data_IF_556599206721
#
_entry.id   IF_556599206721
#
_cell.length_a   1.000
_cell.length_b   1.000
_cell.length_c   1.000
_cell.angle_alpha   90.00
_cell.angle_beta   90.00
_cell.angle_gamma   90.00
#
_symmetry.space_group_name_H-M   'P 1'
#
loop_
_entity.id
_entity.type
_entity.pdbx_description
1 polymer ?
#
# COMPACT_ATOMS: atom_id res chain seq x y z
N UNK A 1 -47.31 -41.48 -42.09
CA UNK A 1 -47.58 -40.27 -41.38
C UNK A 1 -46.38 -40.57 -40.01
N UNK A 2 -45.75 -42.20 -39.96
CA UNK A 2 -45.02 -42.15 -39.30
C UNK A 2 -43.76 -41.94 -39.26
N UNK A 3 -43.27 -41.59 -40.52
CA UNK A 3 -41.49 -40.85 -40.57
C UNK A 3 -41.56 -39.36 -39.99
N UNK A 4 -42.32 -38.63 -40.17
CA UNK A 4 -42.24 -37.37 -39.91
C UNK A 4 -42.18 -37.49 -38.26
N UNK A 5 -42.45 -38.27 -37.77
CA UNK A 5 -42.82 -38.39 -36.25
C UNK A 5 -41.25 -38.90 -35.81
N UNK A 6 -40.75 -40.01 -36.54
CA UNK A 6 -39.55 -40.24 -35.95
C UNK A 6 -38.11 -39.32 -36.62
N UNK A 7 -38.36 -38.74 -37.45
CA UNK A 7 -37.49 -37.19 -38.04
C UNK A 7 -37.74 -35.94 -36.74
N UNK A 8 -38.85 -35.78 -36.11
CA UNK A 8 -39.10 -34.73 -35.63
C UNK A 8 -38.58 -35.37 -33.84
N UNK A 9 -38.66 -36.55 -33.47
CA UNK A 9 -37.86 -37.00 -32.61
C UNK A 9 -36.69 -36.93 -32.38
N UNK A 10 -36.08 -37.30 -32.98
CA UNK A 10 -34.41 -37.12 -33.38
C UNK A 10 -33.84 -35.79 -33.79
N UNK A 11 -34.64 -34.62 -34.67
CA UNK A 11 -33.95 -33.37 -34.59
C UNK A 11 -34.00 -32.27 -33.91
N UNK A 12 -35.26 -32.78 -32.75
CA UNK A 12 -35.59 -31.66 -31.69
C UNK A 12 -34.16 -31.89 -30.71
N UNK A 13 -34.10 -33.30 -30.24
CA UNK A 13 -33.02 -33.35 -29.35
C UNK A 13 -32.05 -33.36 -29.64
N UNK A 14 -31.09 -33.01 -30.96
CA UNK A 14 -30.31 -32.85 -31.71
C UNK A 14 -30.31 -31.11 -32.01
N UNK A 15 -30.96 -30.81 -31.75
CA UNK A 15 -31.29 -28.88 -31.81
C UNK A 15 -31.30 -28.32 -30.54
N UNK A 16 -31.79 -29.32 -29.46
CA UNK A 16 -31.67 -28.87 -28.26
C UNK A 16 -30.13 -28.95 -27.93
N UNK A 17 -29.59 -30.06 -28.17
CA UNK A 17 -27.96 -30.03 -28.31
C UNK A 17 -26.94 -29.30 -28.80
N UNK A 18 -27.51 -28.70 -29.84
CA UNK A 18 -26.26 -27.79 -30.60
C UNK A 18 -26.75 -25.96 -29.93
N UNK A 19 -28.06 -26.08 -29.75
CA UNK A 19 -28.22 -24.68 -28.74
C UNK A 19 -27.55 -24.65 -27.96
N UNK A 20 -27.75 -25.47 -26.47
CA UNK A 20 -26.69 -25.67 -25.66
C UNK A 20 -25.25 -25.83 -25.65
N UNK A 21 -25.16 -25.76 -26.63
CA UNK A 21 -23.25 -25.88 -26.77
C UNK A 21 -23.26 -24.35 -27.49
N UNK A 22 -24.00 -24.23 -28.28
CA UNK A 22 -23.62 -22.83 -28.74
C UNK A 22 -23.77 -21.38 -27.44
N UNK A 23 -25.09 -21.84 -26.41
CA UNK A 23 -25.42 -20.88 -24.97
C UNK A 23 -24.07 -21.32 -24.17
N UNK A 24 -23.48 -22.51 -24.30
CA UNK A 24 -22.09 -22.83 -23.57
C UNK A 24 -20.99 -21.81 -24.15
N UNK A 25 -20.92 -22.04 -25.56
CA UNK A 25 -19.42 -21.40 -25.89
C UNK A 25 -19.59 -19.72 -25.45
N UNK A 26 -21.08 -19.61 -25.72
CA UNK A 26 -21.32 -17.93 -25.99
C UNK A 26 -20.84 -17.09 -24.25
N UNK A 27 -20.93 -18.31 -23.15
CA UNK A 27 -20.66 -17.99 -21.70
C UNK A 27 -19.49 -18.27 -21.35
N UNK A 28 -18.84 -18.89 -22.38
CA UNK A 28 -17.37 -19.42 -22.07
C UNK A 28 -16.82 -17.72 -22.61
N UNK A 29 -17.05 -17.34 -23.77
CA UNK A 29 -15.93 -16.23 -24.28
C UNK A 29 -16.51 -14.77 -23.69
N UNK A 30 -17.64 -14.91 -22.74
CA UNK A 30 -18.23 -13.61 -22.08
C UNK A 30 -17.32 -13.79 -20.83
N UNK A 31 -17.26 -15.26 -20.38
CA UNK A 31 -16.50 -15.09 -19.44
C UNK A 31 -15.52 -14.81 -18.93
N UNK A 32 -14.21 -14.98 -20.65
CA UNK A 32 -12.91 -13.69 -20.93
C UNK A 32 -13.46 -12.66 -21.16
N UNK A 33 -14.31 -12.28 -21.84
CA UNK A 33 -14.36 -10.61 -21.57
C UNK A 33 -15.54 -9.75 -21.29
N UNK A 34 -16.11 -10.74 -20.29
CA UNK A 34 -17.07 -10.11 -18.99
C UNK A 34 -16.45 -9.24 -18.22
N UNK A 35 -16.10 -7.82 -17.67
CA UNK A 35 -15.89 -7.22 -16.86
C UNK A 35 -15.07 -7.71 -15.22
N UNK A 36 -14.87 -8.88 -15.47
CA UNK A 36 -13.93 -9.16 -14.04
C UNK A 36 -13.04 -10.35 -14.66
N UNK A 37 -13.29 -10.88 -15.78
CA UNK A 37 -11.74 -11.31 -16.35
C UNK A 37 -10.74 -11.23 -16.37
N UNK A 38 -9.88 -12.10 -15.63
CA UNK A 38 -8.37 -11.56 -15.50
C UNK A 38 -7.88 -10.22 -15.36
N UNK A 39 -7.60 -9.10 -17.02
CA UNK A 39 -7.31 -7.88 -17.16
C UNK A 39 -7.95 -6.68 -16.04
N UNK A 40 -9.40 -6.58 -15.46
CA UNK A 40 -9.62 -5.85 -14.34
C UNK A 40 -8.69 -6.19 -13.17
N UNK A 41 -8.40 -7.32 -13.33
CA UNK A 41 -7.56 -7.99 -11.39
C UNK A 41 -6.05 -7.31 -12.07
N UNK A 42 -5.84 -7.42 -13.20
CA UNK A 42 -4.24 -6.70 -14.30
C UNK A 42 -4.52 -5.21 -13.47
N UNK A 43 -5.19 -4.57 -14.08
CA UNK A 43 -5.42 -3.05 -13.71
C UNK A 43 -5.32 -2.33 -12.28
N UNK A 44 -6.22 -3.53 -11.63
CA UNK A 44 -6.07 -2.69 -9.89
C UNK A 44 -5.53 -3.97 -9.69
N UNK A 45 -3.87 -4.40 -10.12
CA UNK A 45 -2.91 -4.86 -9.43
C UNK A 45 -1.95 -4.20 -9.67
N UNK A 46 -2.19 -3.61 -10.79
CA UNK A 46 -0.95 -2.14 -11.50
C UNK A 46 -1.14 -1.50 -11.01
N UNK A 47 -2.50 -0.63 -10.34
CA UNK A 47 -2.49 0.41 -9.80
C UNK A 47 -2.48 0.16 -7.75
N UNK A 48 -2.27 -1.04 -7.63
CA UNK A 48 -2.17 -1.27 -6.01
C UNK A 48 -0.44 -0.96 -6.00
N UNK A 49 0.09 -2.09 -6.83
CA UNK A 49 1.61 -1.44 -7.23
C UNK A 49 1.81 -0.35 -6.95
N UNK A 50 1.86 0.86 -7.79
CA UNK A 50 1.99 2.21 -8.02
C UNK A 50 1.78 2.85 -6.97
N UNK A 51 0.87 2.34 -6.25
CA UNK A 51 0.29 3.21 -4.76
C UNK A 51 1.55 2.57 -3.65
N UNK A 52 1.20 1.61 -3.66
CA UNK A 52 2.28 0.71 -2.52
C UNK A 52 3.47 1.45 -2.79
N UNK A 53 4.14 1.72 -4.10
CA UNK A 53 5.64 2.23 -4.00
C UNK A 53 5.33 3.67 -3.24
N UNK A 54 4.49 4.73 -3.86
CA UNK A 54 4.27 5.65 -3.29
C UNK A 54 3.93 6.32 -1.97
N UNK A 55 3.30 4.73 -1.02
CA UNK A 55 3.36 5.04 0.06
C UNK A 55 4.67 4.01 0.63
N UNK A 56 5.39 3.58 0.33
CA UNK A 56 6.91 3.20 0.82
C UNK A 56 8.16 4.57 0.64
N UNK A 57 7.65 5.45 -0.52
CA UNK A 57 8.34 6.60 -0.21
C UNK A 57 8.09 7.54 0.32
N UNK A 58 6.99 7.68 1.02
CA UNK A 58 6.16 8.32 1.62
C UNK A 58 6.73 8.16 3.12
N UNK A 59 6.37 7.06 3.49
CA UNK A 59 7.01 6.39 4.85
C UNK A 59 8.63 6.68 4.90
N UNK A 60 9.37 6.65 3.99
CA UNK A 60 10.97 6.49 4.03
C UNK A 60 11.02 8.41 4.40
N UNK A 61 10.32 9.13 3.46
CA UNK A 61 10.63 10.50 3.50
C UNK A 61 10.22 10.77 5.12
N UNK A 62 9.18 10.20 6.24
CA UNK A 62 8.14 10.61 7.33
C UNK A 62 9.38 10.57 8.32
N UNK A 63 10.15 9.26 8.00
CA UNK A 63 10.85 8.45 8.65
C UNK A 63 12.24 9.22 9.26
N UNK A 64 12.58 9.80 7.99
CA UNK A 64 13.80 10.82 7.42
C UNK A 64 13.42 11.71 8.45
N UNK A 65 12.19 12.65 8.20
CA UNK A 65 11.87 13.47 8.95
C UNK A 65 11.92 13.36 10.54
N UNK A 66 11.08 12.30 10.83
CA UNK A 66 11.13 11.97 12.64
C UNK A 66 12.54 11.22 13.15
N UNK A 67 13.02 11.18 12.52
CA UNK A 67 14.65 11.47 13.18
C UNK A 67 15.21 12.59 12.85
N UNK A 68 14.95 13.25 12.21
CA UNK A 68 15.69 14.63 12.01
C UNK A 68 15.04 15.73 13.24
N UNK A 69 13.62 15.44 13.16
CA UNK A 69 12.91 16.04 14.47
C UNK A 69 13.27 15.01 15.87
N UNK A 70 13.61 14.07 16.04
CA UNK A 70 14.28 13.29 17.41
C UNK A 70 15.83 14.10 17.81
N UNK A 71 16.04 14.15 16.67
CA UNK A 71 17.52 14.90 16.57
C UNK A 71 17.82 16.05 17.92
N UNK A 72 16.67 17.49 16.62
CA UNK A 72 16.48 18.38 17.23
C UNK A 72 15.39 18.26 18.29
N UNK A 73 14.92 17.69 18.56
CA UNK A 73 13.70 17.31 20.11
C UNK A 73 15.03 16.73 20.59
N UNK A 74 16.01 17.18 20.96
CA UNK A 74 16.54 17.24 22.63
C UNK A 74 15.37 18.44 23.24
N UNK A 75 14.51 17.15 23.33
CA UNK A 75 13.43 17.23 24.76
C UNK A 75 14.28 17.03 26.14
N UNK A 76 15.20 16.44 25.73
CA UNK A 76 16.30 16.73 26.97
C UNK A 76 17.45 17.42 26.99
N UNK A 77 16.93 18.77 26.36
CA UNK A 77 18.35 19.13 26.81
C UNK A 77 18.96 19.21 27.87
N UNK A 78 20.19 18.75 27.91
CA UNK A 78 20.74 18.16 28.93
C UNK A 78 20.92 18.81 30.31
N UNK A 79 20.37 19.29 31.60
CA UNK A 79 20.77 20.26 32.44
C UNK A 79 22.20 20.55 32.88
N UNK A 80 23.10 19.85 32.45
CA UNK A 80 24.46 20.11 32.86
C UNK A 80 24.71 21.13 31.69
N UNK A 81 23.71 20.84 30.08
CA UNK A 81 24.58 21.80 28.90
C UNK A 81 24.09 23.51 28.97
N UNK A 82 22.96 23.51 29.49
CA UNK A 82 21.97 24.47 30.29
C UNK A 82 23.03 25.18 31.38
N UNK A 83 23.45 24.12 32.14
CA UNK A 83 24.52 24.87 33.02
C UNK A 83 25.78 25.32 32.67
N UNK A 84 26.24 24.54 31.84
CA UNK A 84 27.46 25.22 31.08
C UNK A 84 27.63 26.36 30.21
N UNK A 85 26.30 26.25 29.80
CA UNK A 85 25.99 28.18 29.03
C UNK A 85 25.91 28.69 29.82
N UNK A 86 25.19 28.59 30.95
CA UNK A 86 24.42 29.72 31.94
C UNK A 86 25.80 30.32 32.79
N UNK A 87 27.04 29.54 32.68
CA UNK A 87 28.18 29.69 33.63
C UNK A 87 29.07 30.49 32.79
N UNK A 88 29.23 29.96 31.36
CA UNK A 88 29.79 30.98 30.48
C UNK A 88 29.18 32.68 30.40
N UNK A 89 28.19 32.20 29.85
CA UNK A 89 27.58 33.93 29.63
C UNK A 89 27.25 34.75 30.80
N UNK A 90 26.81 34.11 32.38
CA UNK A 90 26.38 35.17 33.28
C UNK A 90 27.76 34.96 34.30
N UNK A 91 28.92 34.05 34.28
CA UNK A 91 29.87 34.25 34.96
C UNK A 91 29.93 33.75 36.47
N UNK A 92 28.54 32.74 36.63
CA UNK A 92 28.65 32.41 38.04
C UNK A 92 28.85 31.29 38.34
N UNK A 93 29.73 30.76 39.35
CA UNK A 93 30.26 29.55 39.83
C UNK A 93 29.04 29.11 41.02
N UNK A 94 28.80 27.96 41.25
CA UNK A 94 28.08 27.17 42.38
C UNK A 94 28.51 27.13 43.55
N UNK A 95 27.44 27.37 44.36
CA UNK A 95 28.62 27.90 45.89
C UNK A 95 29.51 26.88 46.07
N UNK A 96 29.08 25.87 45.58
CA UNK A 96 30.47 24.55 46.12
C UNK A 96 31.34 24.27 45.02
N UNK A 97 31.60 25.31 44.19
CA UNK A 97 32.81 25.34 43.07
C UNK A 97 33.95 25.35 43.52
N UNK A 98 35.10 24.59 43.42
CA UNK A 98 36.75 25.40 43.56
C UNK A 98 37.12 26.36 42.48
N UNK A 99 37.45 26.96 42.66
CA UNK A 99 38.17 28.30 42.09
C UNK A 99 39.15 28.39 42.16
N UNK A 100 39.94 27.85 41.22
CA UNK A 100 41.82 28.08 41.10
C UNK A 100 41.84 29.04 40.15
N UNK A 101 43.00 30.42 41.09
CA UNK A 101 42.70 31.46 40.54
C UNK A 101 44.13 31.53 40.14
N UNK A 102 44.76 30.90 38.81
CA UNK A 102 46.33 31.39 38.08
C UNK A 102 46.97 32.55 37.89
N UNK A 103 47.90 32.70 38.66
CA UNK A 103 48.29 34.30 38.37
C UNK A 103 49.05 34.38 36.80
#
# INVERSE_FOLDING_TARGET
MVVRRRVRMVVLPLGLWTVSALVVGYFVYQAESGNRGLEAKRALKIEAYGLSQELAAAKAERATWEHRVALLRSEQIDRDLLEERARIVLGRVHANDVVIITP
#
